data_IF_724472983248
#
_entry.id   IF_724472983248
#
_cell.length_a   1.000
_cell.length_b   1.000
_cell.length_c   1.000
_cell.angle_alpha   90.00
_cell.angle_beta   90.00
_cell.angle_gamma   90.00
#
_symmetry.space_group_name_H-M   'P 1'
#
loop_
_entity.id
_entity.type
_entity.pdbx_description
1 polymer ?
#
# COMPACT_ATOMS: atom_id res chain seq x y z
N UNK A 1 -29.21 7.34 0.97
CA UNK A 1 -27.73 7.16 1.66
C UNK A 1 -26.57 6.59 1.14
N UNK A 2 -25.03 6.76 0.90
CA UNK A 2 -24.40 5.66 -0.04
C UNK A 2 -24.56 4.51 1.21
N UNK A 3 -24.73 3.12 0.31
CA UNK A 3 -24.37 1.90 1.20
C UNK A 3 -22.94 1.66 1.87
N UNK A 4 -23.14 1.19 2.74
CA UNK A 4 -21.95 0.75 4.00
C UNK A 4 -20.93 -0.69 3.07
N UNK A 5 -19.77 -0.70 3.48
CA UNK A 5 -19.10 -1.82 3.38
C UNK A 5 -19.43 -2.79 4.60
N UNK A 6 -19.83 -3.86 3.75
CA UNK A 6 -20.24 -5.55 4.65
C UNK A 6 -19.20 -6.56 4.46
N UNK A 7 -18.01 -6.33 3.81
CA UNK A 7 -17.02 -7.43 3.68
C UNK A 7 -17.20 -8.28 2.19
N UNK A 8 -16.29 -8.63 1.46
CA UNK A 8 -15.78 -9.30 0.40
C UNK A 8 -16.60 -10.25 0.41
N UNK A 9 -16.49 -11.41 -0.84
CA UNK A 9 -17.58 -13.01 -1.06
C UNK A 9 -16.39 -13.65 -0.79
N UNK A 10 -16.81 -14.76 -1.05
CA UNK A 10 -16.16 -15.99 -1.10
C UNK A 10 -16.00 -16.07 -2.77
N UNK A 11 -16.94 -15.58 -3.54
CA UNK A 11 -17.30 -15.25 -4.46
C UNK A 11 -16.26 -14.63 -5.09
N UNK A 12 -15.96 -13.44 -4.77
CA UNK A 12 -15.10 -12.11 -5.01
C UNK A 12 -13.79 -13.16 -5.55
N UNK A 13 -13.50 -14.39 -4.08
CA UNK A 13 -11.84 -14.63 -3.94
C UNK A 13 -11.73 -15.83 -4.63
N UNK A 14 -12.72 -16.54 -5.44
CA UNK A 14 -12.92 -17.68 -6.08
C UNK A 14 -12.93 -16.75 -7.77
N UNK A 15 -13.33 -15.74 -7.90
CA UNK A 15 -13.13 -14.96 -9.42
C UNK A 15 -12.01 -14.95 -9.78
N UNK A 16 -10.62 -13.89 -8.14
CA UNK A 16 -9.44 -13.86 -8.51
C UNK A 16 -8.78 -15.17 -8.88
N UNK A 17 -9.35 -16.60 -8.01
CA UNK A 17 -8.53 -17.58 -8.43
C UNK A 17 -8.98 -17.99 -10.24
N UNK A 18 -10.11 -17.74 -10.31
CA UNK A 18 -9.80 -18.08 -11.83
C UNK A 18 -9.67 -17.29 -12.86
N UNK A 19 -9.57 -15.86 -12.71
CA UNK A 19 -8.83 -15.28 -13.26
C UNK A 19 -6.85 -15.38 -13.42
N UNK A 20 -6.45 -16.02 -12.63
CA UNK A 20 -5.85 -16.57 -12.63
C UNK A 20 -5.43 -17.70 -13.58
N UNK A 21 -6.14 -18.46 -13.36
CA UNK A 21 -6.27 -19.92 -14.05
C UNK A 21 -6.85 -19.81 -16.06
N UNK A 22 -7.86 -19.03 -15.84
CA UNK A 22 -8.39 -18.74 -17.56
C UNK A 22 -7.40 -17.62 -18.17
N UNK A 23 -7.16 -16.48 -17.40
CA UNK A 23 -6.50 -15.40 -18.12
C UNK A 23 -7.17 -15.35 -19.73
N UNK A 24 -8.11 -15.44 -19.92
CA UNK A 24 -8.80 -15.43 -21.14
C UNK A 24 -9.87 -13.87 -20.89
N UNK A 25 -9.71 -13.18 -22.39
CA UNK A 25 -10.21 -11.88 -22.78
C UNK A 25 -11.90 -12.28 -22.69
N UNK A 26 -12.22 -13.29 -23.51
CA UNK A 26 -13.76 -13.41 -23.70
C UNK A 26 -14.27 -13.99 -22.53
N UNK A 27 -13.52 -15.07 -21.91
CA UNK A 27 -14.07 -15.43 -20.53
C UNK A 27 -14.42 -14.57 -19.74
N UNK A 28 -12.98 -13.30 -19.42
CA UNK A 28 -13.54 -12.32 -19.01
C UNK A 28 -14.91 -11.24 -18.71
N UNK A 29 -14.93 -11.24 -20.32
CA UNK A 29 -16.00 -10.15 -21.00
C UNK A 29 -16.73 -10.89 -19.86
N UNK A 30 -17.19 -12.31 -19.72
CA UNK A 30 -18.75 -13.22 -19.58
C UNK A 30 -18.88 -12.94 -18.21
N UNK A 31 -17.60 -12.92 -17.33
CA UNK A 31 -17.61 -12.57 -15.82
C UNK A 31 -17.48 -11.59 -15.56
N UNK A 32 -17.81 -10.36 -16.71
CA UNK A 32 -17.63 -8.99 -16.22
C UNK A 32 -18.48 -8.24 -14.82
N UNK A 33 -19.51 -9.02 -14.82
CA UNK A 33 -20.91 -9.05 -14.06
C UNK A 33 -20.26 -8.93 -12.29
N UNK A 34 -19.40 -10.77 -12.31
CA UNK A 34 -19.00 -10.67 -11.15
C UNK A 34 -18.02 -9.68 -10.42
N UNK A 35 -16.84 -9.77 -11.34
CA UNK A 35 -15.89 -8.43 -11.70
C UNK A 35 -16.70 -7.19 -10.57
N UNK A 36 -17.88 -6.49 -11.31
CA UNK A 36 -18.18 -5.65 -10.77
C UNK A 36 -19.19 -5.36 -9.62
N UNK A 37 -19.55 -6.83 -9.38
CA UNK A 37 -20.33 -7.04 -8.05
C UNK A 37 -19.59 -7.46 -7.19
N UNK A 38 -18.74 -8.50 -7.23
CA UNK A 38 -18.20 -9.19 -5.96
C UNK A 38 -16.81 -8.58 -5.74
N UNK A 39 -16.11 -8.07 -6.58
CA UNK A 39 -14.93 -6.99 -6.52
C UNK A 39 -14.79 -5.75 -6.10
N UNK A 40 -15.39 -4.92 -7.45
CA UNK A 40 -15.08 -3.62 -7.62
C UNK A 40 -16.14 -2.64 -6.76
N UNK A 41 -17.39 -3.11 -6.44
CA UNK A 41 -18.80 -2.49 -5.66
C UNK A 41 -18.29 -2.56 -4.54
N UNK A 42 -17.93 -3.75 -3.47
CA UNK A 42 -17.14 -3.73 -2.54
C UNK A 42 -15.75 -3.04 -2.04
N UNK A 43 -14.84 -2.62 -3.10
CA UNK A 43 -13.70 -1.91 -2.80
C UNK A 43 -14.28 -0.80 -2.91
N UNK A 44 -15.40 -0.13 -3.82
CA UNK A 44 -15.82 1.14 -3.87
C UNK A 44 -16.47 1.56 -2.54
N UNK A 45 -16.94 1.19 -2.13
CA UNK A 45 -17.58 0.67 -0.74
C UNK A 45 -16.81 0.99 0.75
N UNK A 46 -15.68 0.09 0.55
CA UNK A 46 -14.97 0.26 1.48
C UNK A 46 -14.43 1.60 1.51
N UNK A 47 -13.38 2.27 0.30
CA UNK A 47 -13.16 3.14 -0.05
C UNK A 47 -13.49 4.19 0.68
N UNK A 48 -15.06 4.47 0.53
CA UNK A 48 -15.45 5.49 0.93
C UNK A 48 -15.80 5.41 2.20
N UNK A 49 -16.08 4.33 2.88
CA UNK A 49 -16.13 3.99 4.16
C UNK A 49 -14.55 4.57 5.46
N UNK A 50 -13.78 4.74 4.65
CA UNK A 50 -12.42 4.66 5.30
C UNK A 50 -12.18 6.11 4.69
N UNK A 51 -12.59 6.80 3.92
CA UNK A 51 -12.08 8.31 3.27
C UNK A 51 -12.34 9.12 4.66
N UNK A 52 -13.56 9.12 5.16
CA UNK A 52 -13.23 10.15 6.48
C UNK A 52 -11.99 10.40 7.66
N UNK A 53 -11.65 8.95 7.94
CA UNK A 53 -10.40 8.53 8.34
C UNK A 53 -9.00 9.02 7.30
N UNK A 54 -8.96 8.49 6.77
CA UNK A 54 -7.61 8.67 5.50
C UNK A 54 -7.55 10.16 5.90
N UNK A 55 -8.73 11.41 5.69
CA UNK A 55 -8.78 12.28 5.63
C UNK A 55 -7.99 13.58 6.76
N UNK A 56 -8.30 12.68 7.89
CA UNK A 56 -7.71 13.27 9.18
C UNK A 56 -5.99 12.92 9.09
N UNK A 57 -5.96 11.98 8.69
CA UNK A 57 -4.54 11.69 8.80
C UNK A 57 -3.65 12.78 7.56
N UNK A 58 -4.16 13.06 6.36
CA UNK A 58 -4.19 14.10 5.47
C UNK A 58 -4.99 14.34 4.13
N UNK A 59 -5.52 15.83 4.57
CA UNK A 59 -6.83 16.19 3.70
C UNK A 59 -6.32 16.13 2.53
N UNK A 60 -5.27 16.02 1.48
CA UNK A 60 -4.77 15.35 0.81
C UNK A 60 -5.13 14.50 -0.82
N UNK A 61 -5.11 13.76 0.48
CA UNK A 61 -5.07 12.01 0.08
C UNK A 61 -6.32 11.98 -1.61
N UNK A 62 -5.75 11.34 -2.52
CA UNK A 62 -7.27 10.99 -3.66
C UNK A 62 -8.61 10.06 -2.31
N UNK A 63 -9.40 10.31 -2.43
CA UNK A 63 -10.35 9.37 -2.23
C UNK A 63 -11.46 8.93 -3.15
N UNK A 64 -11.68 9.36 -4.28
CA UNK A 64 -12.21 8.71 -5.42
C UNK A 64 -12.53 7.52 -5.41
N UNK A 65 -13.72 6.76 -5.54
CA UNK A 65 -13.42 5.33 -5.74
C UNK A 65 -13.72 4.43 -7.23
N UNK A 66 -12.09 5.02 -7.72
CA UNK A 66 -12.42 4.79 -9.12
C UNK A 66 -11.43 4.14 -9.52
N UNK A 67 -11.53 3.31 -10.54
CA UNK A 67 -9.96 2.87 -11.07
C UNK A 67 -8.75 3.93 -11.60
N UNK A 68 -7.99 3.55 -11.28
CA UNK A 68 -6.36 4.33 -11.65
C UNK A 68 -6.28 6.00 -10.89
N UNK A 69 -7.63 5.92 -9.30
CA UNK A 69 -7.67 6.77 -8.45
C UNK A 69 -7.24 5.81 -7.49
N UNK A 70 -8.16 5.61 -6.48
CA UNK A 70 -7.82 5.04 -5.45
C UNK A 70 -8.01 3.17 -5.48
N UNK A 71 -8.26 2.98 -6.85
CA UNK A 71 -8.85 1.45 -7.06
C UNK A 71 -7.57 1.01 -7.77
N UNK A 72 -6.93 -0.32 -8.13
CA UNK A 72 -6.14 -0.82 -8.80
C UNK A 72 -7.27 -1.24 -10.31
N UNK A 73 -6.14 -1.81 -11.51
CA UNK A 73 -6.94 -1.92 -12.78
C UNK A 73 -6.42 -2.78 -12.90
N UNK A 74 -7.41 -4.01 -13.04
CA UNK A 74 -7.07 -5.75 -13.07
C UNK A 74 -6.73 -6.31 -13.94
N UNK A 75 -6.23 -5.41 -15.25
CA UNK A 75 -5.68 -5.39 -16.55
C UNK A 75 -4.25 -5.40 -15.69
N UNK A 76 -3.44 -5.82 -15.99
CA UNK A 76 -1.47 -6.13 -16.14
C UNK A 76 -1.09 -5.49 -17.09
N UNK A 77 -0.13 -4.38 -16.87
CA UNK A 77 1.30 -4.01 -17.95
C UNK A 77 1.92 -5.15 -17.90
N UNK A 78 2.04 -5.74 -19.16
CA UNK A 78 2.95 -6.84 -19.71
C UNK A 78 4.40 -5.97 -20.31
N UNK A 79 3.94 -4.61 -20.98
CA UNK A 79 5.53 -4.26 -21.24
C UNK A 79 6.92 -4.46 -20.93
N UNK A 80 7.11 -4.23 -19.64
CA UNK A 80 8.39 -4.92 -18.96
C UNK A 80 8.04 -6.04 -18.49
N UNK A 81 7.16 -6.81 -17.87
CA UNK A 81 7.08 -7.52 -17.39
C UNK A 81 7.34 -8.84 -17.80
N UNK A 82 8.28 -9.64 -17.36
CA UNK A 82 8.41 -10.97 -17.45
C UNK A 82 7.53 -12.00 -17.44
N UNK A 83 6.36 -11.84 -16.86
CA UNK A 83 5.20 -12.24 -16.35
C UNK A 83 3.91 -11.83 -17.62
N UNK A 84 3.71 -12.36 -18.53
CA UNK A 84 3.10 -11.59 -19.56
C UNK A 84 1.61 -12.16 -19.39
N UNK A 85 0.94 -12.90 -18.45
CA UNK A 85 -0.38 -12.75 -17.86
C UNK A 85 -1.34 -11.31 -18.14
N UNK A 86 -2.30 -11.47 -18.92
CA UNK A 86 -3.15 -10.43 -19.39
C UNK A 86 -4.15 -9.52 -17.58
N UNK A 87 -4.32 -10.21 -16.91
CA UNK A 87 -4.74 -10.40 -15.80
C UNK A 87 -4.08 -10.43 -14.44
N UNK A 88 -4.63 -9.46 -13.56
CA UNK A 88 -3.98 -9.50 -12.06
C UNK A 88 -5.04 -10.54 -11.59
N UNK A 89 -4.54 -11.57 -10.58
CA UNK A 89 -5.19 -12.64 -9.74
C UNK A 89 -5.27 -11.69 -8.29
N UNK A 90 -5.10 -10.38 -8.45
CA UNK A 90 -5.37 -9.83 -6.68
C UNK A 90 -5.76 -8.04 -7.18
N UNK A 91 -6.74 -7.63 -6.70
CA UNK A 91 -7.13 -6.13 -6.22
C UNK A 91 -6.74 -5.41 -5.30
N UNK A 92 -6.58 -4.28 -5.53
CA UNK A 92 -5.99 -3.51 -3.83
C UNK A 92 -6.39 -2.06 -4.44
N UNK A 93 -6.85 -1.69 -3.02
CA UNK A 93 -6.94 0.10 -2.93
C UNK A 93 -5.44 0.88 -2.11
N UNK A 94 -5.37 2.24 -2.65
CA UNK A 94 -4.67 2.94 -2.17
C UNK A 94 -4.86 4.12 -2.16
N UNK A 95 -4.03 4.85 -0.44
CA UNK A 95 -4.73 5.94 -0.73
C UNK A 95 -3.24 7.03 -0.95
N UNK A 96 -3.16 7.64 -0.71
CA UNK A 96 -2.02 8.47 -1.59
C UNK A 96 -2.29 10.12 -2.15
N UNK A 97 -1.67 11.50 -1.77
CA UNK A 97 -2.04 12.38 -2.58
C UNK A 97 -1.63 12.15 -4.20
N UNK A 98 -2.59 13.05 -5.27
CA UNK A 98 -2.18 12.72 -6.46
C UNK A 98 -0.68 13.63 -6.68
N UNK A 99 -0.48 12.99 -7.51
CA UNK A 99 1.35 13.07 -8.14
C UNK A 99 1.11 12.80 -9.84
N UNK A 100 2.12 13.23 -10.22
CA UNK A 100 2.03 12.86 -12.02
C UNK A 100 3.15 11.59 -12.11
N UNK A 101 3.90 11.00 -11.03
CA UNK A 101 4.72 10.24 -11.06
C UNK A 101 3.71 9.16 -9.76
N UNK A 102 3.37 8.20 -9.89
CA UNK A 102 2.48 7.16 -8.70
C UNK A 102 3.62 6.59 -8.00
N UNK A 103 4.88 6.40 -8.59
CA UNK A 103 5.95 6.17 -7.46
C UNK A 103 6.80 6.57 -6.36
N UNK A 104 6.10 8.41 -6.46
CA UNK A 104 7.36 9.43 -5.88
C UNK A 104 6.89 9.45 -4.49
N UNK A 105 5.59 8.95 -3.67
CA UNK A 105 5.61 8.95 -2.04
C UNK A 105 5.00 7.95 -1.96
N UNK A 106 5.00 7.80 -0.55
CA UNK A 106 4.27 6.61 0.36
C UNK A 106 3.09 6.45 0.52
N UNK A 107 2.48 5.33 0.53
CA UNK A 107 1.28 4.78 -0.27
C UNK A 107 0.76 4.30 1.30
N UNK A 108 -0.63 4.20 1.56
CA UNK A 108 -1.46 3.29 2.81
C UNK A 108 -1.85 2.57 1.28
N UNK A 109 -1.66 1.26 1.93
CA UNK A 109 -2.44 0.34 0.84
C UNK A 109 -3.48 -0.83 1.32
N UNK A 110 -4.45 -1.32 0.72
CA UNK A 110 -5.02 -3.05 0.99
C UNK A 110 -5.09 -3.66 0.28
N UNK A 111 -4.56 -5.09 -0.29
CA UNK A 111 -4.46 -5.73 -1.21
C UNK A 111 -5.42 -7.21 -0.87
N UNK A 112 -6.27 -7.57 -1.83
CA UNK A 112 -6.52 -9.01 -1.49
C UNK A 112 -6.21 -9.77 -2.70
N UNK A 113 -5.78 -11.04 -2.54
CA UNK A 113 -5.68 -12.28 -3.38
C UNK A 113 -7.08 -13.15 -3.58
N UNK A 114 -6.60 -14.37 -3.85
CA UNK A 114 -7.67 -16.25 -3.32
C UNK A 114 -6.98 -16.18 -2.42
N UNK A 115 -6.17 -15.89 -1.60
CA UNK A 115 -5.34 -17.00 -0.43
C UNK A 115 -4.56 -16.08 0.40
N UNK A 116 -5.13 -14.70 0.34
CA UNK A 116 -4.11 -13.71 0.97
C UNK A 116 -4.83 -12.04 1.03
N UNK A 117 -4.51 -11.44 2.36
CA UNK A 117 -4.63 -10.02 2.72
C UNK A 117 -3.86 -9.56 2.95
N UNK A 118 -3.44 -8.52 2.90
CA UNK A 118 -2.26 -7.15 3.04
C UNK A 118 -2.83 -5.87 2.86
N UNK A 119 -2.28 -5.47 4.17
CA UNK A 119 -2.47 -4.04 3.83
C UNK A 119 -1.01 -3.31 4.68
N UNK A 120 -1.15 -1.82 5.09
CA UNK A 120 -0.05 -0.97 5.16
C UNK A 120 0.66 -0.01 4.51
N UNK A 121 2.00 0.68 5.05
CA UNK A 121 2.05 1.94 4.63
C UNK A 121 3.68 1.44 3.95
N UNK A 122 3.84 2.33 2.95
CA UNK A 122 5.40 2.76 2.67
C UNK A 122 5.18 2.73 0.99
N UNK A 123 6.80 2.57 0.81
CA UNK A 123 6.77 2.96 -0.99
C UNK A 123 6.74 1.70 -1.81
N UNK A 124 5.97 1.89 -3.00
CA UNK A 124 5.96 0.74 -3.89
C UNK A 124 7.37 0.44 -4.22
N UNK A 125 7.76 1.54 -4.71
CA UNK A 125 9.35 1.44 -5.38
C UNK A 125 10.31 3.23 -5.11
N UNK A 126 10.52 3.36 -3.69
CA UNK A 126 11.14 4.61 -3.62
C UNK A 126 12.52 4.43 -4.42
N UNK A 127 12.98 6.00 -5.35
CA UNK A 127 13.96 6.26 -6.12
C UNK A 127 14.91 6.50 -4.98
N UNK A 128 16.58 7.06 -5.75
CA UNK A 128 17.82 6.98 -5.20
C UNK A 128 17.57 8.27 -4.13
N UNK A 129 16.95 8.91 -4.54
CA UNK A 129 16.71 10.35 -4.32
C UNK A 129 15.94 10.14 -2.88
N UNK A 130 14.59 9.65 -3.04
CA UNK A 130 14.03 9.78 -1.58
C UNK A 130 14.60 8.84 -0.81
N UNK A 131 15.50 7.70 -0.87
CA UNK A 131 15.88 6.67 0.00
C UNK A 131 17.12 7.31 0.27
N UNK A 132 17.89 8.31 0.11
CA UNK A 132 19.27 8.83 0.54
C UNK A 132 18.52 10.19 1.33
N UNK A 133 17.78 10.91 1.12
CA UNK A 133 16.80 11.55 2.10
C UNK A 133 16.49 11.15 3.24
N UNK A 134 15.82 10.24 3.37
CA UNK A 134 15.59 9.81 4.16
C UNK A 134 16.70 8.90 5.38
N UNK A 135 18.01 8.54 4.25
CA UNK A 135 19.00 8.35 5.29
C UNK A 135 19.41 9.30 5.71
N UNK A 136 19.62 10.27 5.17
CA UNK A 136 20.17 11.79 5.72
C UNK A 136 19.37 12.20 6.82
N UNK A 137 18.28 12.19 7.07
CA UNK A 137 17.29 12.50 8.18
C UNK A 137 17.26 11.50 9.19
N UNK A 138 17.34 10.26 9.03
CA UNK A 138 17.44 9.24 9.58
C UNK A 138 18.79 9.35 10.60
N UNK A 139 20.15 9.79 9.74
CA UNK A 139 21.05 9.49 10.81
C UNK A 139 21.41 10.91 11.67
N UNK A 140 20.83 12.24 11.11
CA UNK A 140 20.99 13.44 11.76
C UNK A 140 19.88 13.53 13.15
N UNK A 141 18.42 12.68 12.98
CA UNK A 141 17.64 12.68 13.70
C UNK A 141 17.24 11.03 14.46
N UNK A 142 18.33 10.11 14.70
CA UNK A 142 17.89 9.06 14.81
C UNK A 142 16.95 8.29 15.95
N UNK A 143 17.01 8.97 17.32
CA UNK A 143 16.46 8.59 18.58
C UNK A 143 15.17 9.01 17.55
N UNK A 144 14.65 10.47 17.00
CA UNK A 144 12.96 10.82 17.05
C UNK A 144 12.68 9.55 15.99
N UNK A 145 13.54 9.40 14.92
CA UNK A 145 13.03 9.02 13.85
C UNK A 145 12.78 6.68 14.82
N UNK A 146 13.10 6.52 15.99
CA UNK A 146 13.37 5.42 16.46
C UNK A 146 11.68 5.24 17.24
N UNK A 147 11.56 6.91 17.81
CA UNK A 147 10.22 7.04 18.63
C UNK A 147 9.23 6.75 17.31
N UNK A 148 9.40 7.50 16.05
CA UNK A 148 8.23 7.09 14.98
C UNK A 148 8.40 6.11 14.34
N UNK A 149 9.21 4.94 14.38
CA UNK A 149 8.91 3.91 14.28
C UNK A 149 8.19 2.78 15.40
N UNK A 150 8.57 2.97 16.62
CA UNK A 150 7.70 2.65 17.28
C UNK A 150 6.24 2.29 17.08
N UNK A 151 5.62 3.34 16.20
CA UNK A 151 4.42 2.82 15.48
C UNK A 151 4.45 1.51 14.88
N UNK A 152 5.58 0.95 14.16
CA UNK A 152 5.85 0.00 13.58
C UNK A 152 5.36 -1.37 14.24
N UNK A 153 5.08 -1.60 15.19
CA UNK A 153 5.46 -2.72 16.18
C UNK A 153 3.86 -3.65 15.61
N UNK A 154 4.22 -4.91 16.02
CA UNK A 154 3.19 -5.97 15.61
C UNK A 154 1.84 -5.60 15.77
N UNK A 155 0.68 -5.69 14.87
CA UNK A 155 1.33 -7.00 13.54
C UNK A 155 1.58 -6.75 12.16
N UNK A 156 2.55 -5.57 12.59
CA UNK A 156 2.93 -4.79 11.25
C UNK A 156 4.78 -5.51 10.94
N UNK A 157 5.05 -5.63 10.20
CA UNK A 157 6.67 -6.20 9.58
C UNK A 157 7.31 -5.10 8.65
N UNK A 158 8.20 -4.82 9.17
CA UNK A 158 8.96 -4.03 7.69
C UNK A 158 9.61 -4.78 6.53
N UNK A 159 9.22 -4.98 5.76
CA UNK A 159 9.48 -5.68 4.29
C UNK A 159 10.45 -4.36 3.43
N UNK A 160 10.68 -4.94 2.47
CA UNK A 160 11.54 -4.84 1.16
C UNK A 160 12.81 -5.28 1.23
N UNK A 161 13.75 -4.70 0.20
CA UNK A 161 15.18 -5.42 -0.21
C UNK A 161 15.78 -4.78 0.30
N UNK A 162 16.96 -5.47 0.92
CA UNK A 162 18.36 -4.66 1.94
C UNK A 162 19.55 -4.61 0.65
N UNK A 163 20.12 -4.15 0.64
CA UNK A 163 21.70 -4.08 0.52
C UNK A 163 22.12 -5.19 0.47
N UNK A 164 23.13 -6.07 -0.42
CA UNK A 164 23.94 -6.66 0.00
C UNK A 164 25.23 -6.56 0.75
N UNK A 165 25.64 -5.68 -0.25
CA UNK A 165 26.91 -5.13 0.76
C UNK A 165 25.97 -3.09 1.49
N UNK A 166 26.58 -3.54 3.39
CA UNK A 166 26.57 -2.50 3.92
C UNK A 166 26.95 -1.24 3.23
N UNK A 167 25.82 -0.10 3.92
CA UNK A 167 26.66 1.53 2.76
C UNK A 167 27.23 1.81 4.22
N UNK A 168 27.13 1.22 5.31
CA UNK A 168 27.26 1.92 6.54
C UNK A 168 27.54 0.90 7.83
N UNK A 169 29.16 0.34 7.81
CA UNK A 169 29.83 -0.88 8.37
C UNK A 169 28.83 -0.57 10.01
N UNK A 170 29.12 0.62 10.85
CA UNK A 170 29.04 0.75 12.30
C UNK A 170 27.55 1.92 12.66
N UNK A 171 26.89 1.07 12.43
CA UNK A 171 25.18 1.56 12.82
C UNK A 171 25.09 0.55 14.05
N UNK A 172 24.24 1.51 14.82
CA UNK A 172 22.71 0.50 15.61
C UNK A 172 21.89 -0.30 14.75
N UNK A 173 21.47 -1.40 15.49
CA UNK A 173 20.98 -2.45 15.29
C UNK A 173 19.71 -2.06 14.18
N UNK A 174 18.74 -0.98 15.33
CA UNK A 174 17.61 -0.42 15.00
C UNK A 174 17.66 0.30 14.14
N UNK A 175 18.72 1.54 13.99
CA UNK A 175 19.05 2.03 12.32
C UNK A 175 18.87 1.18 11.45
N UNK A 176 20.31 -0.18 11.61
CA UNK A 176 20.87 -0.87 10.16
C UNK A 176 19.56 -1.50 9.59
N UNK A 177 18.28 -1.90 10.42
CA UNK A 177 17.30 -2.43 10.42
C UNK A 177 16.21 -1.53 8.86
N UNK A 178 16.68 0.03 9.10
CA UNK A 178 16.02 0.70 8.33
C UNK A 178 17.13 1.04 6.97
N UNK A 179 18.02 1.78 7.49
CA UNK A 179 18.92 2.47 6.84
C UNK A 179 19.45 1.58 5.62
N UNK A 180 19.56 0.10 5.80
CA UNK A 180 20.35 -0.49 4.57
C UNK A 180 19.10 -1.34 3.56
N UNK A 181 17.74 -0.56 3.32
CA UNK A 181 17.01 -0.98 2.28
C UNK A 181 17.06 -0.29 1.68
N UNK A 182 16.57 -0.61 0.25
CA UNK A 182 16.66 -0.25 -1.18
C UNK A 182 15.47 0.28 -1.47
N UNK A 183 14.29 -0.10 -0.82
CA UNK A 183 12.86 0.66 -0.44
C UNK A 183 12.28 0.00 0.28
N UNK A 184 11.46 0.29 1.50
CA UNK A 184 10.51 -0.30 2.08
C UNK A 184 8.55 0.15 2.36
N UNK A 185 7.87 -0.90 2.88
CA UNK A 185 7.08 -0.97 3.20
C UNK A 185 6.92 -1.74 4.81
N UNK A 186 5.78 -1.08 5.48
CA UNK A 186 5.28 -1.58 6.90
C UNK A 186 4.10 -2.31 6.64
N UNK A 187 3.64 -3.72 6.43
CA UNK A 187 3.03 -4.17 6.25
C UNK A 187 2.68 -5.51 7.23
N UNK A 188 1.18 -5.63 7.11
CA UNK A 188 0.63 -6.81 7.91
C UNK A 188 0.57 -8.14 6.37
N UNK A 189 0.75 -9.28 6.62
CA UNK A 189 0.73 -10.18 5.43
C UNK A 189 -0.35 -11.16 6.20
N UNK A 190 -1.64 -11.75 5.57
CA UNK A 190 -1.95 -12.40 6.58
C UNK A 190 -2.96 -13.89 5.21
N UNK A 191 -2.47 -15.12 5.87
CA UNK A 191 -3.77 -15.98 4.69
C UNK A 191 -5.02 -16.40 5.10
N UNK A 192 -5.62 -15.78 6.48
CA UNK A 192 -6.87 -15.69 6.97
C UNK A 192 -7.97 -15.22 6.54
N UNK A 193 -8.75 -15.30 4.97
CA UNK A 193 -8.73 -14.62 4.06
C UNK A 193 -10.72 -14.57 4.64
N UNK A 194 -10.66 -15.18 6.18
CA UNK A 194 -12.56 -15.05 6.34
C UNK A 194 -12.40 -14.10 6.72
N UNK A 195 -11.32 -13.46 7.27
CA UNK A 195 -11.58 -12.03 7.91
C UNK A 195 -12.13 -10.87 6.83
N UNK A 196 -11.88 -11.02 5.88
CA UNK A 196 -12.61 -10.22 4.40
C UNK A 196 -14.05 -10.44 4.44
N UNK A 197 -14.64 -10.76 4.61
CA UNK A 197 -16.02 -11.39 4.66
C UNK A 197 -16.71 -10.57 5.87
N UNK A 198 -16.53 -9.76 6.35
CA UNK A 198 -17.08 -9.11 7.73
C UNK A 198 -16.77 -7.55 7.51
N UNK A 199 -17.91 -6.95 7.79
CA UNK A 199 -18.15 -5.37 7.83
C UNK A 199 -17.04 -4.61 9.26
N UNK A 200 -16.03 -5.38 9.85
CA UNK A 200 -15.33 -4.97 10.74
C UNK A 200 -14.05 -4.76 10.00
N UNK A 201 -13.52 -5.26 8.60
CA UNK A 201 -12.27 -4.35 7.78
C UNK A 201 -12.38 -3.42 8.05
N UNK A 202 -13.51 -2.55 8.08
CA UNK A 202 -13.54 -0.88 8.22
C UNK A 202 -12.57 -0.06 9.32
N UNK A 203 -13.25 -0.73 10.50
CA UNK A 203 -12.59 -0.59 12.04
C UNK A 203 -11.13 -0.82 12.37
N UNK A 204 -10.69 -2.34 11.38
CA UNK A 204 -9.68 -2.74 11.05
C UNK A 204 -8.60 -2.46 10.24
N UNK A 205 -9.16 -1.28 9.16
CA UNK A 205 -8.09 -0.89 8.82
C UNK A 205 -8.05 0.51 9.19
N UNK A 206 -8.87 1.29 9.52
CA UNK A 206 -8.75 2.43 10.27
C UNK A 206 -8.15 2.03 11.33
N UNK A 207 -7.55 1.09 12.45
CA UNK A 207 -7.06 1.66 13.19
C UNK A 207 -5.54 1.41 12.85
N UNK A 208 -5.36 0.23 12.06
CA UNK A 208 -4.12 0.38 11.17
C UNK A 208 -3.51 1.15 10.78
N UNK A 209 -4.58 1.96 9.65
CA UNK A 209 -3.83 3.01 9.07
C UNK A 209 -3.19 4.13 9.86
N UNK A 210 -4.31 4.63 11.14
CA UNK A 210 -3.47 5.55 12.10
C UNK A 210 -2.49 5.12 12.99
N UNK A 211 -2.68 4.06 13.20
CA UNK A 211 -1.46 3.46 13.93
C UNK A 211 -0.49 4.03 13.24
N UNK A 212 -0.22 3.32 11.56
CA UNK A 212 1.07 4.30 10.91
C UNK A 212 1.26 5.80 10.56
N UNK A 213 0.19 6.65 11.24
CA UNK A 213 0.12 8.38 10.64
C UNK A 213 1.90 8.23 11.00
N UNK A 214 1.79 8.37 12.24
CA UNK A 214 3.53 9.02 12.65
C UNK A 214 4.51 8.89 11.65
N UNK A 215 4.61 7.22 10.88
CA UNK A 215 5.99 6.76 9.73
C UNK A 215 5.23 7.75 8.44
N UNK A 216 3.87 7.52 8.53
CA UNK A 216 3.53 8.21 7.25
C UNK A 216 3.72 9.85 7.41
N UNK A 217 4.11 10.52 7.93
CA UNK A 217 4.40 12.25 8.65
C UNK A 217 5.64 12.42 8.50
N UNK A 218 6.71 11.39 8.65
CA UNK A 218 8.21 11.26 8.39
C UNK A 218 8.30 11.44 7.04
N UNK A 219 7.64 9.86 6.51
CA UNK A 219 7.86 10.26 4.81
C UNK A 219 7.94 11.25 4.10
N UNK A 220 6.35 11.86 4.41
CA UNK A 220 5.93 13.19 3.67
C UNK A 220 7.04 13.79 3.96
N UNK A 221 7.52 14.37 5.12
CA UNK A 221 8.83 15.54 5.13
C UNK A 221 9.87 14.88 4.39
N UNK A 222 10.25 13.94 4.53
CA UNK A 222 11.29 13.58 3.54
C UNK A 222 11.11 13.91 1.82
N UNK A 223 9.92 13.20 1.68
CA UNK A 223 9.48 13.61 0.40
C UNK A 223 9.00 15.12 0.13
N UNK A 224 8.79 16.34 0.67
CA UNK A 224 8.78 17.85 1.19
C UNK A 224 10.28 18.25 0.65
N UNK A 225 11.58 17.69 1.29
CA UNK A 225 12.59 18.04 1.12
C UNK A 225 13.16 17.58 -0.46
N UNK A 226 12.69 16.51 -1.03
CA UNK A 226 13.10 17.14 -2.64
C UNK A 226 12.63 18.31 -3.23
N UNK A 227 11.89 19.09 -3.21
CA UNK A 227 12.15 20.32 -3.42
C UNK A 227 12.72 21.61 -3.04
N UNK A 228 13.11 21.58 -1.79
CA UNK A 228 14.48 22.04 -0.94
C UNK A 228 15.90 21.96 -2.29
N UNK A 229 16.83 22.78 -2.26
CA UNK A 229 18.27 23.05 -2.99
C UNK A 229 19.12 22.08 -1.82
N UNK A 230 19.46 20.77 -1.98
CA UNK A 230 20.40 19.92 -1.28
C UNK A 230 21.33 21.07 -0.54
N UNK A 231 21.82 22.38 -1.02
CA UNK A 231 22.75 23.05 -0.57
C UNK A 231 21.82 23.40 1.09
N UNK A 232 20.97 23.75 1.18
CA UNK A 232 19.93 24.56 2.23
C UNK A 232 19.70 23.28 3.32
N UNK A 233 20.00 22.23 2.86
CA UNK A 233 19.43 20.82 3.86
C UNK A 233 20.36 20.38 5.24
#
# INVERSE_FOLDING_TARGET
MAQRFNGFSQQGLNFLQQVRVENDKDWFEAQRDVYERELLTPFRTLVNDLAPAMLMIDPQFEIRPAIGKTLSRIHRDTRFSHDKSRYRSRMWLTFKRPSKDWKDAPVYFFEIGPDLLRYGLGYYSANKQTMDLFRHTLRRQPQQFLEVAACCQPPFELVGERYKRLLVKDLAAEISTWYHRKSFAVMVSDNQVEKLFSANMVPLLTDAFQQLEPLYQWLMKVEAMKQVDPADL
#
